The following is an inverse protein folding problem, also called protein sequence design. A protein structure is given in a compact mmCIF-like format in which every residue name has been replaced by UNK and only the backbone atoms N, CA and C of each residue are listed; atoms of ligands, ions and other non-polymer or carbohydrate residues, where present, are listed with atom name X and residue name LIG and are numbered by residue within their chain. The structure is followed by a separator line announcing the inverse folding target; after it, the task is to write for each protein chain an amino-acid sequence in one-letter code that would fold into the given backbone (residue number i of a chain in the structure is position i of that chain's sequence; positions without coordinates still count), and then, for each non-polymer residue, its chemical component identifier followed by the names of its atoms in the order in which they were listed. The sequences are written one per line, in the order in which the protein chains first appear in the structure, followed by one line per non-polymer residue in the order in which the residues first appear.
data_IF_829328399794
#
_entry.id   IF_829328399794
#
_cell.length_a   1.000
_cell.length_b   1.000
_cell.length_c   1.000
_cell.angle_alpha   90.00
_cell.angle_beta   90.00
_cell.angle_gamma   90.00
#
_symmetry.space_group_name_H-M   'P 1'
#
loop_
_entity.id
_entity.type
_entity.pdbx_description
1 polymer ?
#
# COMPACT_ATOMS: atom_id res chain seq x y z
N UNK A 1 38.07 21.64 -15.58
CA UNK A 1 36.38 21.94 -15.55
C UNK A 1 35.60 20.79 -15.80
N UNK A 2 36.17 20.07 -14.10
CA UNK A 2 35.31 18.88 -14.03
C UNK A 2 35.03 18.41 -12.22
N UNK A 3 35.59 19.49 -11.77
CA UNK A 3 35.16 19.18 -9.93
C UNK A 3 33.60 19.38 -9.54
N UNK A 4 33.21 20.43 -10.49
CA UNK A 4 31.40 20.77 -10.30
C UNK A 4 30.34 19.91 -10.71
N UNK A 5 30.70 18.88 -11.52
CA UNK A 5 29.92 17.38 -12.14
C UNK A 5 29.96 16.30 -10.88
N UNK A 6 31.14 16.08 -10.81
CA UNK A 6 31.68 15.30 -9.14
C UNK A 6 30.76 15.68 -8.16
N UNK A 7 30.68 16.71 -7.82
CA UNK A 7 30.15 17.50 -6.50
C UNK A 7 28.35 17.37 -6.67
N UNK A 8 27.79 17.60 -7.65
CA UNK A 8 26.71 17.70 -8.25
C UNK A 8 26.20 16.22 -8.29
N UNK A 9 26.62 15.31 -8.93
CA UNK A 9 26.46 13.88 -8.94
C UNK A 9 26.36 13.03 -7.76
N UNK A 10 27.02 13.27 -6.90
CA UNK A 10 27.34 13.44 -5.37
C UNK A 10 26.08 13.44 -4.39
N UNK A 11 25.78 14.24 -4.61
CA UNK A 11 24.51 15.19 -3.83
C UNK A 11 23.33 14.56 -4.74
N UNK A 12 22.98 14.12 -5.70
CA UNK A 12 22.10 13.75 -6.53
C UNK A 12 21.86 12.33 -6.19
N UNK A 13 23.33 11.38 -5.85
CA UNK A 13 22.84 10.19 -4.94
C UNK A 13 22.04 10.08 -3.98
N UNK A 14 22.98 11.59 -2.99
CA UNK A 14 22.65 11.05 -1.31
C UNK A 14 20.91 11.34 -1.31
N UNK A 15 20.27 12.71 -2.16
CA UNK A 15 18.78 12.83 -1.70
C UNK A 15 18.45 11.69 -3.09
N UNK A 16 18.63 11.02 -4.10
CA UNK A 16 18.01 9.74 -4.45
C UNK A 16 17.72 8.40 -3.49
N UNK A 17 19.42 8.17 -2.48
CA UNK A 17 19.47 7.25 -1.38
C UNK A 17 18.12 8.19 -0.53
N UNK A 18 18.42 9.14 0.46
CA UNK A 18 17.60 9.51 1.31
C UNK A 18 15.64 9.42 0.57
N UNK A 19 15.37 9.71 -0.29
CA UNK A 19 13.81 9.66 -1.23
C UNK A 19 13.77 7.88 -1.29
N UNK A 20 14.58 6.74 -1.47
CA UNK A 20 14.48 5.60 -1.79
C UNK A 20 13.90 4.68 -0.28
N UNK A 21 15.28 5.41 0.75
CA UNK A 21 14.72 4.75 2.22
C UNK A 21 13.70 5.47 2.83
N UNK A 22 13.10 6.70 2.40
CA UNK A 22 11.63 7.51 3.04
C UNK A 22 10.56 6.57 2.71
N UNK A 23 10.72 6.15 1.10
CA UNK A 23 9.85 5.15 0.51
C UNK A 23 9.92 3.42 1.72
N UNK A 24 11.27 3.22 1.50
CA UNK A 24 10.84 2.06 2.11
C UNK A 24 10.43 1.54 3.51
N UNK A 25 11.16 2.85 4.11
CA UNK A 25 10.21 3.21 5.94
C UNK A 25 8.87 3.46 5.43
N UNK A 26 8.25 4.16 4.83
CA UNK A 26 7.06 4.35 4.81
C UNK A 26 6.48 2.97 4.91
N UNK A 27 6.97 2.45 3.45
CA UNK A 27 6.58 0.94 2.88
C UNK A 27 6.27 -0.12 3.69
N UNK A 28 7.30 -0.15 4.57
CA UNK A 28 7.45 -0.97 6.09
C UNK A 28 6.25 -0.85 7.05
N UNK A 29 6.43 0.79 7.25
CA UNK A 29 4.98 0.97 8.60
C UNK A 29 3.95 0.57 7.59
N UNK A 30 3.42 0.80 6.58
CA UNK A 30 2.37 0.13 5.34
C UNK A 30 1.84 -1.08 5.93
N UNK A 31 3.06 -2.55 5.20
CA UNK A 31 2.41 -3.57 5.51
C UNK A 31 2.33 -4.00 7.47
N UNK A 32 3.36 -3.18 8.17
CA UNK A 32 2.92 -3.58 10.08
C UNK A 32 1.81 -3.32 9.86
N UNK A 33 1.09 -2.08 9.46
CA UNK A 33 -0.50 -2.10 10.04
C UNK A 33 -1.24 -2.89 9.26
N UNK A 34 -0.96 -3.09 7.88
CA UNK A 34 -2.15 -3.86 7.76
C UNK A 34 -1.92 -5.21 8.15
N UNK A 35 -0.79 -5.82 8.36
CA UNK A 35 -0.56 -6.77 9.22
C UNK A 35 -0.48 -7.04 10.35
N UNK A 36 -0.83 -5.92 11.53
CA UNK A 36 -1.95 -5.62 12.77
C UNK A 36 -3.10 -6.13 12.60
N UNK A 37 -3.71 -5.77 11.55
CA UNK A 37 -5.34 -4.92 10.83
C UNK A 37 -5.70 -4.00 11.43
N UNK A 38 -4.66 -3.06 11.70
CA UNK A 38 -4.81 -1.41 12.00
C UNK A 38 -5.48 -0.90 10.67
N UNK A 39 -5.41 -1.38 9.77
CA UNK A 39 -5.39 -0.82 7.91
C UNK A 39 -5.68 -1.47 7.29
N UNK A 40 -6.83 -1.97 6.96
CA UNK A 40 -7.24 -2.79 5.56
C UNK A 40 -6.64 -2.51 4.10
N UNK A 41 -6.57 -3.97 3.90
CA UNK A 41 -5.75 -3.88 2.51
C UNK A 41 -6.81 -3.25 1.37
N UNK A 42 -7.68 -3.18 1.82
CA UNK A 42 -9.05 -3.08 0.72
C UNK A 42 -8.91 -0.87 0.73
N UNK A 43 -8.76 -0.47 1.83
CA UNK A 43 -8.69 0.92 1.88
C UNK A 43 -7.75 1.10 1.31
N UNK A 44 -6.25 0.60 1.51
CA UNK A 44 -5.10 1.14 0.97
C UNK A 44 -5.22 1.06 -1.05
N UNK A 45 -5.99 -0.22 -1.32
CA UNK A 45 -6.28 0.05 -2.34
C UNK A 45 -6.99 0.63 -3.06
N UNK A 46 -8.24 1.03 -2.73
CA UNK A 46 -9.13 2.50 -2.73
C UNK A 46 -8.25 3.90 -2.80
N UNK A 47 -7.97 4.20 -1.32
CA UNK A 47 -6.97 5.54 -1.57
C UNK A 47 -6.09 5.89 -2.21
N UNK A 48 -5.15 4.16 -2.53
CA UNK A 48 -3.73 4.50 -2.86
C UNK A 48 -3.15 5.43 -2.57
N UNK A 49 -2.12 5.68 -1.10
CA UNK A 49 -1.95 6.52 -0.68
C UNK A 49 0.07 6.49 -1.21
N UNK A 50 0.54 7.49 -1.21
CA UNK A 50 1.71 7.47 -1.59
C UNK A 50 2.83 6.58 -1.68
N UNK A 51 3.04 6.06 -0.84
CA UNK A 51 3.77 4.80 -0.35
C UNK A 51 3.44 3.42 -1.58
N UNK A 52 2.08 3.65 -1.57
CA UNK A 52 1.62 1.85 -2.57
C UNK A 52 1.26 2.41 -3.87
N UNK A 53 1.71 3.71 -4.38
CA UNK A 53 0.89 3.97 -5.68
C UNK A 53 2.37 2.86 -6.50
N UNK A 54 3.57 2.87 -6.17
CA UNK A 54 4.48 1.58 -7.00
C UNK A 54 4.57 0.57 -5.80
N UNK A 55 3.69 0.39 -4.93
CA UNK A 55 3.90 -1.26 -4.62
C UNK A 55 3.05 -2.09 -5.62
N UNK A 56 3.51 -3.15 -5.78
CA UNK A 56 2.73 -4.34 -6.43
C UNK A 56 1.24 -4.63 -5.60
N UNK A 57 0.37 -4.75 -6.55
CA UNK A 57 -1.13 -5.07 -5.70
C UNK A 57 -1.16 -6.52 -4.73
N UNK A 58 0.14 -7.51 -5.21
CA UNK A 58 0.31 -9.05 -4.47
C UNK A 58 1.03 -8.47 -2.96
N UNK A 59 1.99 -7.24 -3.20
CA UNK A 59 2.91 -6.90 -2.05
C UNK A 59 1.71 -6.40 -1.08
N UNK A 60 0.62 -5.70 -1.78
CA UNK A 60 0.02 -5.22 -0.43
C UNK A 60 -1.18 -6.34 0.23
N UNK A 61 -1.33 -7.26 -0.81
CA UNK A 61 -2.77 -8.40 -0.42
C UNK A 61 -2.10 -9.14 0.57
N UNK A 62 -0.40 -9.68 -0.16
CA UNK A 62 0.41 -10.43 0.84
C UNK A 62 0.84 -9.62 2.10
N UNK A 63 0.53 -8.57 2.45
CA UNK A 63 1.03 -8.12 4.05
C UNK A 63 -0.29 -8.23 4.64
N UNK A 64 -1.49 -8.93 4.34
CA UNK A 64 -2.99 -9.29 5.37
C UNK A 64 -2.23 -10.63 5.98
N UNK A 65 -2.66 -10.70 7.50
CA UNK A 65 -3.10 -11.85 7.86
C UNK A 65 -3.57 -13.00 6.95
N UNK A 66 -3.23 -14.40 7.16
CA UNK A 66 -3.78 -15.14 6.65
C UNK A 66 -3.80 -15.58 4.58
N UNK A 67 -3.19 -14.25 4.44
CA UNK A 67 -3.03 -14.27 2.80
C UNK A 67 -1.77 -14.85 2.30
N UNK A 68 -2.08 -15.92 1.44
CA UNK A 68 -0.65 -16.60 1.09
C UNK A 68 -0.81 -16.20 -0.36
N UNK A 69 0.39 -16.50 -1.19
CA UNK A 69 0.63 -16.41 -2.81
C UNK A 69 -0.44 -17.02 -3.58
N UNK A 70 -1.16 -18.09 -3.48
CA UNK A 70 -2.16 -19.03 -3.78
C UNK A 70 -3.77 -18.28 -3.60
N UNK A 71 -3.63 -17.50 -2.27
CA UNK A 71 -4.53 -16.51 -2.64
C UNK A 71 -4.95 -15.27 -3.09
N UNK A 72 -3.88 -14.27 -3.23
CA UNK A 72 -3.43 -13.76 -3.63
C UNK A 72 -3.70 -14.09 -5.31
N UNK A 73 -3.08 -14.95 -6.34
CA UNK A 73 -3.18 -15.33 -7.08
C UNK A 73 -4.64 -15.20 -7.70
N UNK A 74 -5.60 -15.96 -6.90
CA UNK A 74 -7.09 -16.44 -6.92
C UNK A 74 -7.87 -15.20 -7.38
N UNK A 75 -7.56 -14.08 -6.40
CA UNK A 75 -8.21 -13.22 -6.27
C UNK A 75 -7.88 -12.38 -7.38
N UNK A 76 -6.81 -12.16 -7.78
CA UNK A 76 -6.02 -11.56 -8.61
C UNK A 76 -7.20 -12.01 -10.41
N UNK A 77 -6.19 -13.28 -10.40
CA UNK A 77 -7.00 -13.72 -12.00
C UNK A 77 -8.78 -13.69 -11.93
N UNK A 78 -9.25 -13.75 -10.66
CA UNK A 78 -10.93 -13.32 -10.66
C UNK A 78 -10.83 -11.96 -11.12
N UNK A 79 -10.24 -11.09 -11.21
CA UNK A 79 -10.73 -9.77 -11.67
C UNK A 79 -9.89 -9.51 -13.29
N UNK A 80 -9.05 -10.53 -13.22
CA UNK A 80 -8.12 -10.03 -14.28
C UNK A 80 -6.91 -9.25 -14.37
N UNK A 81 -6.40 -8.64 -12.91
CA UNK A 81 -5.31 -7.87 -12.99
C UNK A 81 -4.10 -8.72 -12.65
N UNK A 82 -2.67 -8.50 -13.03
CA UNK A 82 -1.62 -9.24 -13.42
C UNK A 82 -0.76 -8.63 -11.53
N UNK A 83 -0.21 -9.69 -10.93
CA UNK A 83 0.31 -9.95 -9.52
C UNK A 83 1.29 -8.68 -9.51
N UNK A 84 1.89 -8.34 -10.08
CA UNK A 84 2.80 -7.03 -10.33
C UNK A 84 2.18 -6.00 -10.87
N UNK A 85 1.15 -5.80 -10.78
CA UNK A 85 0.66 -4.54 -11.25
C UNK A 85 0.79 -3.75 -9.96
N UNK A 86 0.67 -2.69 -10.70
CA UNK A 86 1.17 -1.44 -9.33
C UNK A 86 0.08 -0.68 -9.24
N UNK A 87 -0.32 -0.32 -7.92
CA UNK A 87 -1.39 -0.27 -6.86
C UNK A 87 -1.84 1.19 -7.64
N UNK A 88 -0.71 2.48 -8.02
CA UNK A 88 -1.22 3.49 -8.64
C UNK A 88 -2.09 2.91 -10.25
N UNK A 89 -1.53 2.32 -11.05
CA UNK A 89 -2.07 1.65 -12.06
C UNK A 89 -3.55 1.17 -12.24
N UNK A 90 -3.87 0.78 -11.40
CA UNK A 90 -5.32 0.26 -10.86
C UNK A 90 -6.18 1.31 -11.29
N UNK A 91 -7.16 0.85 -12.35
CA UNK A 91 -7.97 1.43 -12.64
C UNK A 91 -9.46 1.83 -11.72
N UNK A 92 -10.31 2.58 -11.51
CA UNK A 92 -11.10 2.80 -10.15
C UNK A 92 -12.01 1.30 -10.55
N UNK A 93 -12.55 1.29 -11.46
CA UNK A 93 -13.40 -0.25 -11.53
C UNK A 93 -12.60 -1.18 -10.87
N UNK A 94 -11.00 -1.42 -11.40
CA UNK A 94 -10.28 -2.44 -10.88
C UNK A 94 -10.06 -2.24 -9.11
N UNK A 95 -9.57 -1.16 -8.76
CA UNK A 95 -9.85 -0.86 -6.98
C UNK A 95 -10.98 -1.39 -6.15
N UNK A 96 -12.50 -0.72 -6.85
CA UNK A 96 -13.96 -0.93 -6.66
C UNK A 96 -14.41 -2.52 -6.50
N UNK A 97 -13.84 -3.09 -7.73
CA UNK A 97 -13.60 -4.70 -7.72
C UNK A 97 -12.77 -5.54 -6.70
N UNK A 98 -11.76 -5.24 -6.36
CA UNK A 98 -10.69 -5.49 -5.75
C UNK A 98 -11.14 -5.18 -4.19
N UNK A 99 -12.04 -4.33 -3.92
CA UNK A 99 -12.49 -3.96 -2.25
C UNK A 99 -13.61 -4.54 -2.09
N UNK A 100 -14.48 -4.58 -3.08
CA UNK A 100 -15.92 -5.47 -2.82
C UNK A 100 -15.63 -7.01 -2.35
N UNK A 101 -14.61 -7.99 -2.97
CA UNK A 101 -14.23 -9.20 -2.92
C UNK A 101 -13.15 -9.14 -1.65
N UNK A 102 -12.48 -8.12 -1.20
CA UNK A 102 -12.44 -8.56 0.12
C UNK A 102 -13.24 -7.93 1.08
N UNK A 103 -13.59 -7.06 1.02
CA UNK A 103 -15.11 -6.74 1.71
C UNK A 103 -15.97 -7.71 2.36
N UNK A 104 -16.36 -8.74 1.39
CA UNK A 104 -17.32 -9.92 1.44
C UNK A 104 -16.04 -10.98 1.99
N UNK A 105 -14.82 -10.79 2.43
CA UNK A 105 -13.78 -12.21 2.94
C UNK A 105 -13.45 -11.54 4.00
N UNK A 106 -13.28 -10.04 4.25
CA UNK A 106 -13.36 -10.07 5.81
C UNK A 106 -13.76 -10.26 6.58
N UNK A 107 -13.62 -10.73 8.30
CA UNK A 107 -14.05 -10.80 8.99
C UNK A 107 -14.55 -9.27 9.81
N UNK A 108 -16.27 -9.09 10.42
CA UNK A 108 -16.53 -7.51 10.22
C UNK A 108 -15.15 -6.56 11.64
N UNK A 109 -14.17 -6.07 10.55
CA UNK A 109 -13.35 -5.40 11.34
C UNK A 109 -14.29 -4.14 12.17
N UNK A 110 -14.51 -4.28 13.37
CA UNK A 110 -15.41 -3.52 14.56
C UNK A 110 -14.69 -1.71 14.03
N UNK A 111 -15.59 -1.79 13.86
CA UNK A 111 -16.13 0.21 13.60
C UNK A 111 -15.14 0.80 14.73
N UNK A 112 -14.20 1.30 14.54
CA UNK A 112 -13.43 2.19 15.04
C UNK A 112 -14.25 3.66 15.21
N UNK A 113 -15.48 3.67 15.71
CA UNK A 113 -15.83 5.10 15.65
C UNK A 113 -16.78 5.07 17.15
N UNK A 114 -16.12 5.65 18.10
CA UNK A 114 -16.56 6.13 19.27
C UNK A 114 -15.07 7.03 19.86
N UNK A 115 -14.94 8.32 19.73
CA UNK A 115 -14.12 8.69 20.92
C UNK A 115 -13.44 9.68 19.98
N UNK A 116 -14.13 11.21 19.81
CA UNK A 116 -14.51 12.25 19.12
C UNK A 116 -15.57 13.41 19.85
N UNK A 117 -16.42 12.77 20.54
CA UNK A 117 -17.32 14.25 20.98
C UNK A 117 -17.64 14.02 22.97
N UNK A 118 -17.52 15.08 23.23
CA UNK A 118 -17.79 15.33 24.63
C UNK A 118 -16.35 15.57 25.03
N UNK A 119 -15.37 16.21 25.49
CA UNK A 119 -15.93 17.03 26.50
C UNK A 119 -14.77 18.14 26.66
N UNK A 120 -15.10 19.61 26.78
CA UNK A 120 -13.97 20.83 27.54
C UNK A 120 -15.03 21.81 27.52
N UNK A 121 -15.31 22.18 28.94
CA UNK A 121 -16.01 22.97 29.61
C UNK A 121 -15.06 23.88 29.36
#
# INVERSE_FOLDING_TARGET
MGDVATLDAGQQHLRALEHANRVRLARAQLKRQIGAGALAAAEVIVSCPWEAHSMSISDVLMSQKRWGRARCRRLLLSIGVPENKQVGTLTERQRLALAGVLGEKAPPTRDMNTAGALSLA
#
